data_IF_340381705806
#
_entry.id   IF_340381705806
#
_cell.length_a   1.000
_cell.length_b   1.000
_cell.length_c   1.000
_cell.angle_alpha   90.00
_cell.angle_beta   90.00
_cell.angle_gamma   90.00
#
_symmetry.space_group_name_H-M   'P 1'
#
loop_
_entity.id
_entity.type
_entity.pdbx_description
1 polymer ?
#
# COMPACT_ATOMS: atom_id res chain seq x y z
N UNK A 1 16.71 -10.79 -63.00
CA UNK A 1 15.80 -9.84 -64.20
C UNK A 1 14.77 -9.91 -63.19
N UNK A 2 13.71 -8.85 -63.62
CA UNK A 2 12.65 -7.94 -62.98
C UNK A 2 12.29 -8.71 -61.20
N UNK A 3 12.40 -7.37 -60.28
CA UNK A 3 11.33 -6.30 -60.00
C UNK A 3 9.87 -6.88 -59.78
N UNK A 4 9.09 -6.39 -58.57
CA UNK A 4 8.65 -5.26 -57.71
C UNK A 4 8.05 -4.98 -57.47
N UNK A 5 7.14 -5.32 -56.17
CA UNK A 5 5.90 -5.06 -55.44
C UNK A 5 6.15 -5.05 -53.75
N UNK A 6 6.72 -4.76 -52.67
CA UNK A 6 6.22 -3.85 -52.22
C UNK A 6 4.60 -3.95 -51.64
N UNK A 7 4.21 -4.53 -49.90
CA UNK A 7 3.17 -4.05 -49.43
C UNK A 7 3.26 -3.94 -48.08
N UNK A 8 3.95 -2.36 -47.77
CA UNK A 8 4.04 -1.57 -46.12
C UNK A 8 2.88 -2.06 -45.19
N UNK A 9 3.29 -3.11 -44.65
CA UNK A 9 2.66 -2.88 -43.62
C UNK A 9 2.25 -1.70 -42.12
N UNK A 10 1.64 -0.89 -42.35
CA UNK A 10 2.09 0.05 -41.06
C UNK A 10 1.80 -0.20 -39.96
N UNK A 11 2.54 -0.51 -38.70
CA UNK A 11 2.31 -0.22 -37.54
C UNK A 11 1.16 0.36 -37.10
N UNK A 12 0.08 -0.05 -36.35
CA UNK A 12 -1.14 0.48 -35.83
C UNK A 12 -0.42 1.73 -35.00
N UNK A 13 -0.98 2.77 -35.34
CA UNK A 13 -0.70 4.21 -34.75
C UNK A 13 -0.85 4.45 -33.57
N UNK A 14 -0.23 4.84 -31.77
CA UNK A 14 -0.75 5.41 -31.12
C UNK A 14 -1.23 6.27 -31.04
N UNK A 15 -2.69 6.74 -31.14
CA UNK A 15 -3.80 7.50 -30.97
C UNK A 15 -3.27 8.96 -29.58
N UNK A 16 -3.37 9.95 -30.55
CA UNK A 16 -2.63 10.61 -29.43
C UNK A 16 -3.97 11.24 -27.84
N UNK A 17 -3.73 11.39 -26.87
CA UNK A 17 -4.37 11.49 -25.54
C UNK A 17 -5.23 13.12 -26.74
N UNK A 18 -6.42 12.69 -25.89
CA UNK A 18 -7.69 14.02 -25.93
C UNK A 18 -7.54 14.75 -24.76
N UNK A 19 -7.71 15.97 -24.85
CA UNK A 19 -7.84 16.70 -24.17
C UNK A 19 -8.93 16.65 -23.12
N UNK A 20 -9.09 17.05 -22.40
CA UNK A 20 -10.58 16.91 -21.41
C UNK A 20 -11.19 18.59 -21.46
N UNK A 21 -12.40 17.91 -22.61
CA UNK A 21 -13.15 19.23 -22.90
C UNK A 21 -14.00 18.96 -21.62
N UNK A 22 -14.21 20.60 -21.10
CA UNK A 22 -14.98 20.80 -19.79
C UNK A 22 -16.27 20.69 -20.50
N UNK A 23 -17.03 19.92 -21.15
CA UNK A 23 -18.27 19.16 -20.66
C UNK A 23 -19.04 19.29 -19.79
N UNK A 24 -19.84 20.26 -19.69
CA UNK A 24 -21.14 20.20 -18.82
C UNK A 24 -21.38 19.66 -17.57
N UNK A 25 -21.39 19.72 -16.48
CA UNK A 25 -21.20 18.70 -15.11
C UNK A 25 -23.04 19.10 -15.27
N UNK A 26 -23.38 17.47 -16.38
CA UNK A 26 -25.09 17.55 -15.56
C UNK A 26 -25.54 17.11 -14.17
N UNK A 27 -26.09 18.10 -13.42
CA UNK A 27 -26.22 18.18 -12.27
C UNK A 27 -27.30 16.89 -11.98
N UNK A 28 -27.38 16.04 -13.29
CA UNK A 28 -28.58 14.87 -12.99
C UNK A 28 -28.19 14.04 -13.69
N UNK A 29 -26.56 13.45 -14.18
CA UNK A 29 -25.98 12.06 -13.60
C UNK A 29 -25.63 11.43 -12.78
N UNK A 30 -26.90 10.75 -12.22
CA UNK A 30 -26.41 9.44 -10.96
C UNK A 30 -24.93 9.66 -10.86
N UNK A 31 -24.33 10.42 -9.42
CA UNK A 31 -23.67 10.02 -9.03
C UNK A 31 -23.48 8.33 -8.73
N UNK A 32 -22.06 7.71 -8.73
CA UNK A 32 -21.91 6.31 -8.65
C UNK A 32 -22.41 6.39 -7.18
N UNK A 33 -22.60 5.44 -6.61
CA UNK A 33 -23.14 5.48 -4.97
C UNK A 33 -22.09 5.29 -4.28
N UNK A 34 -21.90 6.13 -2.60
CA UNK A 34 -20.68 5.95 -2.27
C UNK A 34 -20.73 4.56 -1.51
N UNK A 35 -19.36 3.91 -1.85
CA UNK A 35 -19.19 2.73 -1.36
C UNK A 35 -18.68 2.32 -0.12
N UNK A 36 -18.36 3.18 0.23
CA UNK A 36 -17.69 3.48 2.09
C UNK A 36 -18.56 2.85 3.09
N UNK A 37 -18.57 1.89 3.30
CA UNK A 37 -19.12 1.76 4.92
C UNK A 37 -17.85 1.52 5.87
N UNK A 38 -18.02 3.38 6.95
CA UNK A 38 -16.84 3.29 8.09
C UNK A 38 -17.23 2.81 9.04
N UNK A 39 -18.69 2.06 9.13
CA UNK A 39 -18.95 1.24 10.42
C UNK A 39 -18.83 0.16 10.26
N UNK A 40 -18.26 -0.29 8.98
CA UNK A 40 -17.95 -1.86 8.86
C UNK A 40 -17.11 -2.50 9.95
N UNK A 41 -17.60 -3.74 10.45
CA UNK A 41 -16.89 -4.15 11.33
C UNK A 41 -15.26 -4.82 10.47
N UNK A 42 -14.36 -4.58 10.33
CA UNK A 42 -13.98 -5.59 9.59
C UNK A 42 -12.94 -6.19 10.22
N UNK A 43 -12.87 -7.18 9.93
CA UNK A 43 -11.58 -8.02 10.77
C UNK A 43 -10.37 -7.43 11.26
N UNK A 44 -9.61 -8.16 12.60
CA UNK A 44 -8.59 -7.27 13.03
C UNK A 44 -7.45 -7.52 12.16
N UNK A 45 -6.83 -6.99 11.19
CA UNK A 45 -5.86 -6.88 10.59
C UNK A 45 -4.79 -7.58 11.53
N UNK A 46 -3.65 -8.35 10.75
CA UNK A 46 -2.90 -8.93 11.59
C UNK A 46 -2.20 -7.60 12.26
N UNK A 47 -1.44 -7.75 13.10
CA UNK A 47 -0.55 -6.63 13.57
C UNK A 47 1.25 -6.53 13.49
N UNK A 48 1.03 -6.78 11.58
CA UNK A 48 2.62 -6.91 11.11
C UNK A 48 3.49 -5.77 11.81
N UNK A 49 3.42 -4.82 11.82
CA UNK A 49 4.29 -3.66 12.91
C UNK A 49 4.40 -3.68 13.56
N UNK A 50 3.73 -4.66 14.82
CA UNK A 50 4.10 -4.00 16.27
C UNK A 50 5.03 -6.36 16.29
N UNK A 51 4.51 -6.94 15.43
CA UNK A 51 5.13 -7.83 15.35
C UNK A 51 6.65 -7.59 15.00
N UNK A 52 6.65 -6.86 13.72
CA UNK A 52 7.94 -6.84 13.37
C UNK A 52 9.09 -5.94 14.18
N UNK A 53 8.51 -4.69 15.06
CA UNK A 53 8.75 -4.27 16.07
C UNK A 53 9.30 -5.32 16.89
N UNK A 54 8.46 -6.42 17.54
CA UNK A 54 8.79 -6.91 18.75
C UNK A 54 9.79 -7.98 18.34
N UNK A 55 9.63 -8.43 17.36
CA UNK A 55 11.15 -9.23 16.87
C UNK A 55 12.73 -8.79 16.79
N UNK A 56 12.58 -7.45 16.35
CA UNK A 56 13.76 -6.82 16.38
C UNK A 56 14.26 -6.26 17.36
N UNK A 57 13.32 -6.00 19.01
CA UNK A 57 13.92 -5.31 20.01
C UNK A 57 14.48 -6.60 20.50
N UNK A 58 13.61 -7.63 20.16
CA UNK A 58 14.26 -9.12 20.90
C UNK A 58 15.73 -9.34 20.25
N UNK A 59 15.75 -9.29 19.25
CA UNK A 59 17.07 -9.45 18.16
C UNK A 59 18.22 -9.03 19.07
N UNK A 60 17.75 -7.77 19.14
CA UNK A 60 19.00 -6.54 19.87
C UNK A 60 19.33 -6.77 20.74
N UNK A 61 18.15 -7.12 22.23
CA UNK A 61 18.49 -7.75 23.68
C UNK A 61 19.26 -9.10 23.60
N UNK A 62 19.03 -9.62 22.62
CA UNK A 62 19.98 -10.71 22.34
C UNK A 62 21.28 -10.49 21.89
N UNK A 63 21.56 -9.28 21.01
CA UNK A 63 22.95 -9.48 20.52
C UNK A 63 23.43 -8.20 21.98
N UNK A 64 22.68 -7.72 22.79
CA UNK A 64 23.47 -6.72 24.20
C UNK A 64 23.53 -8.16 25.16
N UNK A 65 23.03 -8.77 25.26
CA UNK A 65 22.76 -9.88 26.44
C UNK A 65 21.83 -9.44 27.93
N UNK A 66 20.90 -8.71 27.39
CA UNK A 66 20.36 -7.67 29.00
C UNK A 66 19.16 -8.71 28.52
N UNK A 67 18.28 -8.45 29.84
CA UNK A 67 17.04 -9.00 29.72
C UNK A 67 16.04 -8.15 29.46
N UNK A 68 14.48 -8.80 29.86
CA UNK A 68 13.25 -8.04 29.62
C UNK A 68 13.64 -7.24 30.93
N UNK A 69 14.02 -7.41 32.21
CA UNK A 69 13.59 -6.88 33.08
C UNK A 69 14.50 -5.69 32.96
N UNK A 70 16.16 -5.55 32.63
CA UNK A 70 16.77 -4.73 32.45
C UNK A 70 16.43 -3.56 31.10
N UNK A 71 16.05 -4.13 30.43
CA UNK A 71 15.18 -3.23 29.03
C UNK A 71 14.02 -2.45 29.66
N UNK A 72 13.07 -2.90 30.74
CA UNK A 72 11.89 -2.19 30.94
C UNK A 72 12.72 -1.27 32.51
N UNK A 73 13.46 -1.47 33.02
CA UNK A 73 14.05 -0.49 34.14
C UNK A 73 14.81 0.37 33.34
N UNK A 74 15.10 0.26 32.13
CA UNK A 74 16.38 1.32 31.42
C UNK A 74 15.37 2.41 30.82
N UNK A 75 14.20 2.24 30.25
CA UNK A 75 13.06 2.82 29.65
C UNK A 75 11.78 2.92 30.75
N UNK A 76 11.58 2.85 31.65
CA UNK A 76 10.90 3.13 32.65
C UNK A 76 9.13 2.47 31.69
N UNK A 77 9.33 1.64 31.34
CA UNK A 77 8.08 1.01 30.80
C UNK A 77 7.79 -0.03 31.47
N UNK A 78 6.88 -0.55 31.96
CA UNK A 78 6.76 -2.00 32.77
C UNK A 78 6.72 -3.34 31.81
N UNK A 79 7.31 -4.44 31.93
CA UNK A 79 7.10 -5.80 31.31
C UNK A 79 6.05 -6.12 31.16
N UNK A 80 5.19 -5.44 31.52
CA UNK A 80 3.83 -5.89 30.87
C UNK A 80 3.69 -4.58 29.33
N UNK A 81 4.02 -3.61 29.32
CA UNK A 81 4.11 -2.79 28.05
C UNK A 81 4.36 -3.68 27.02
N UNK A 82 5.70 -4.24 27.80
CA UNK A 82 6.71 -4.46 26.39
C UNK A 82 6.54 -5.92 25.74
N UNK A 83 5.48 -6.71 26.56
CA UNK A 83 5.09 -8.06 26.45
C UNK A 83 4.00 -8.06 25.42
N UNK A 84 3.17 -6.75 24.72
CA UNK A 84 2.09 -6.74 24.08
C UNK A 84 2.74 -5.89 23.00
#
# INVERSE_FOLDING_TARGET
>A
MAKKATSLKPAAAVAGKAKPSVAAIDPRKIRAPLTQNPHAIRDTREKVLEVAIGREVRAFRKKLGITVADLAAATDISLGMLSK
#
